data_IF_896431751892
#
_entry.id   IF_896431751892
#
_cell.length_a   1.000
_cell.length_b   1.000
_cell.length_c   1.000
_cell.angle_alpha   90.00
_cell.angle_beta   90.00
_cell.angle_gamma   90.00
#
_symmetry.space_group_name_H-M   'P 1'
#
loop_
_entity.id
_entity.type
_entity.pdbx_description
1 polymer ?
#
# COMPACT_ATOMS: atom_id res chain seq x y z
N UNK A 1 -17.35 -13.98 28.96
CA UNK A 1 -17.30 -13.47 27.69
C UNK A 1 -15.32 -13.77 27.32
N UNK A 2 -15.37 -14.11 26.50
CA UNK A 2 -14.28 -14.16 25.83
C UNK A 2 -14.02 -13.19 24.64
N UNK A 3 -13.03 -12.43 24.45
CA UNK A 3 -12.10 -11.83 23.44
C UNK A 3 -11.24 -12.35 22.46
N UNK A 4 -11.39 -12.29 21.55
CA UNK A 4 -9.75 -12.55 20.26
C UNK A 4 -9.60 -10.88 20.01
N UNK A 5 -8.40 -11.11 19.75
CA UNK A 5 -7.49 -9.83 19.14
C UNK A 5 -6.83 -10.41 17.66
N UNK A 6 -6.79 -10.47 17.10
CA UNK A 6 -5.59 -11.21 16.48
C UNK A 6 -4.29 -9.71 16.48
N UNK A 7 -3.62 -10.30 16.29
CA UNK A 7 -2.17 -9.38 16.73
C UNK A 7 -1.23 -9.75 15.07
N UNK A 8 -0.46 -8.59 15.29
CA UNK A 8 0.78 -8.70 14.54
C UNK A 8 1.56 -7.77 15.67
N UNK A 9 2.73 -8.21 15.98
CA UNK A 9 3.61 -8.06 17.22
C UNK A 9 2.76 -7.48 18.17
N UNK A 10 2.70 -6.02 18.72
CA UNK A 10 1.67 -5.53 19.70
C UNK A 10 0.80 -4.87 19.33
N UNK A 11 0.10 -5.07 18.22
CA UNK A 11 -0.81 -3.99 17.80
C UNK A 11 -1.97 -5.27 17.19
N UNK A 12 -3.11 -4.22 17.00
CA UNK A 12 -4.10 -5.11 16.43
C UNK A 12 -4.26 -5.52 15.10
N UNK A 13 -3.81 -6.49 14.35
CA UNK A 13 -3.73 -7.19 12.84
C UNK A 13 -4.74 -6.09 12.13
N UNK A 14 -3.90 -5.72 11.46
CA UNK A 14 -5.14 -4.66 10.05
C UNK A 14 -5.84 -5.80 9.65
N UNK A 15 -5.31 -7.09 9.58
CA UNK A 15 -6.11 -8.18 8.78
C UNK A 15 -6.07 -9.55 9.78
N UNK A 16 -7.20 -9.87 9.91
CA UNK A 16 -7.25 -11.46 10.77
C UNK A 16 -6.90 -12.59 10.56
N UNK A 17 -6.77 -12.42 9.43
CA UNK A 17 -6.02 -13.84 8.63
C UNK A 17 -4.25 -13.94 8.61
N UNK A 18 -3.92 -12.07 8.93
CA UNK A 18 -1.99 -12.40 8.60
C UNK A 18 -1.85 -12.29 9.94
N UNK A 19 -3.07 -12.38 11.35
CA UNK A 19 -2.14 -12.54 12.64
C UNK A 19 -1.29 -13.42 13.05
N UNK A 20 -0.33 -13.16 13.19
CA UNK A 20 0.63 -14.28 13.96
C UNK A 20 0.55 -14.87 15.20
N UNK A 21 -0.61 -14.23 16.10
CA UNK A 21 -0.63 -14.34 17.09
C UNK A 21 -2.51 -13.96 17.70
N UNK A 22 -2.82 -14.51 18.66
CA UNK A 22 -4.25 -14.36 19.05
C UNK A 22 -4.24 -13.77 20.38
N UNK A 23 -4.62 -12.95 20.51
CA UNK A 23 -4.29 -12.50 22.14
C UNK A 23 -6.24 -12.40 22.96
N UNK A 24 -5.80 -13.62 23.88
CA UNK A 24 -7.40 -14.32 24.53
C UNK A 24 -7.50 -13.65 25.62
N UNK A 25 -8.52 -12.74 25.99
CA UNK A 25 -9.20 -12.18 27.10
C UNK A 25 -10.10 -12.92 27.58
N UNK A 26 -10.00 -13.18 29.02
CA UNK A 26 -11.29 -13.62 29.32
C UNK A 26 -11.81 -13.09 30.39
N UNK A 27 -12.96 -12.15 30.36
CA UNK A 27 -13.61 -11.52 31.33
C UNK A 27 -14.71 -11.90 32.03
N UNK A 28 -15.03 -11.62 33.46
CA UNK A 28 -16.49 -12.10 34.01
C UNK A 28 -16.89 -11.00 34.86
N UNK A 29 -18.22 -10.71 35.06
CA UNK A 29 -18.45 -9.83 35.85
C UNK A 29 -17.91 -8.34 35.29
N UNK A 30 -17.29 -7.89 34.64
CA UNK A 30 -16.61 -6.44 33.99
C UNK A 30 -15.02 -6.51 34.46
N UNK A 31 -14.66 -7.61 34.85
CA UNK A 31 -13.34 -7.86 35.06
C UNK A 31 -12.39 -8.27 34.48
N UNK A 32 -11.05 -8.68 33.92
CA UNK A 32 -10.51 -9.73 33.09
C UNK A 32 -9.83 -10.37 34.60
N UNK A 33 -10.55 -12.00 33.93
CA UNK A 33 -9.57 -12.91 34.95
C UNK A 33 -8.17 -13.40 34.73
N UNK A 34 -8.21 -13.17 33.14
CA UNK A 34 -7.11 -14.10 31.90
C UNK A 34 -6.73 -13.47 31.36
N UNK A 35 -5.51 -13.09 30.63
CA UNK A 35 -5.11 -12.46 29.17
C UNK A 35 -3.78 -13.75 28.47
N UNK A 36 -4.11 -13.93 27.69
CA UNK A 36 -3.05 -14.75 27.00
C UNK A 36 -2.76 -14.52 25.94
N UNK A 37 -1.26 -14.49 25.43
CA UNK A 37 -1.39 -14.84 23.86
C UNK A 37 -1.02 -15.92 23.41
N UNK A 38 -1.96 -16.55 22.06
CA UNK A 38 -1.49 -17.56 21.97
C UNK A 38 -1.27 -17.76 20.49
N UNK A 39 -0.28 -18.38 20.01
CA UNK A 39 0.88 -18.33 18.84
C UNK A 39 -0.35 -19.08 17.29
N UNK A 40 -0.33 -18.23 16.57
CA UNK A 40 -0.79 -19.19 15.29
C UNK A 40 -0.38 -20.02 15.19
N UNK A 41 -0.51 -20.97 14.61
CA UNK A 41 0.87 -22.11 14.22
C UNK A 41 0.17 -21.99 12.33
N UNK A 42 2.03 -21.76 11.90
CA UNK A 42 1.87 -21.17 10.46
C UNK A 42 1.83 -22.70 9.21
N UNK A 43 0.80 -23.16 9.72
CA UNK A 43 0.56 -24.24 8.91
C UNK A 43 -0.74 -24.05 8.05
N UNK A 44 -0.26 -23.37 7.48
CA UNK A 44 -1.42 -23.01 6.34
C UNK A 44 -2.77 -23.68 5.72
N UNK A 45 -3.60 -23.91 6.93
CA UNK A 45 -5.29 -24.36 6.87
C UNK A 45 -5.90 -24.26 8.22
N UNK A 46 -5.32 -24.06 9.06
CA UNK A 46 -6.38 -24.16 10.21
C UNK A 46 -6.94 -22.86 10.76
N UNK A 47 -7.83 -22.46 9.63
CA UNK A 47 -9.17 -21.41 9.64
C UNK A 47 -8.81 -20.78 10.78
N UNK A 48 -8.96 -19.12 10.73
CA UNK A 48 -9.18 -18.38 12.10
C UNK A 48 -10.70 -18.70 13.13
N UNK A 49 -11.60 -19.37 12.60
CA UNK A 49 -12.47 -19.78 12.56
C UNK A 49 -12.25 -20.94 13.47
N UNK A 50 -11.60 -21.99 13.49
CA UNK A 50 -11.16 -23.16 14.11
C UNK A 50 -10.81 -22.83 15.63
N UNK A 51 -9.40 -21.92 15.34
CA UNK A 51 -8.95 -21.63 16.38
C UNK A 51 -9.70 -20.81 17.39
N UNK A 52 -10.53 -19.94 17.24
CA UNK A 52 -11.68 -18.74 17.78
C UNK A 52 -12.74 -20.35 18.52
N UNK A 53 -12.63 -20.93 17.63
CA UNK A 53 -14.22 -22.51 18.01
C UNK A 53 -13.52 -23.02 19.01
N UNK A 54 -11.89 -23.47 19.18
CA UNK A 54 -11.46 -24.22 20.16
C UNK A 54 -11.37 -23.40 21.41
N UNK A 55 -10.55 -22.16 21.17
CA UNK A 55 -10.47 -21.44 22.07
C UNK A 55 -12.11 -20.64 22.98
N UNK A 56 -13.27 -21.12 22.10
CA UNK A 56 -14.49 -20.96 22.48
C UNK A 56 -14.43 -18.74 22.67
N UNK A 57 -14.24 -18.47 21.51
CA UNK A 57 -13.74 -17.31 21.69
C UNK A 57 -15.70 -16.88 21.26
N UNK A 58 -15.98 -15.75 22.13
CA UNK A 58 -17.67 -14.70 21.99
C UNK A 58 -17.29 -13.83 21.01
N UNK A 59 -16.50 -12.91 21.08
CA UNK A 59 -16.25 -11.87 20.29
C UNK A 59 -14.78 -11.72 19.57
N UNK A 60 -14.56 -11.50 18.40
CA UNK A 60 -13.45 -11.41 18.05
C UNK A 60 -13.72 -9.90 17.95
N UNK A 61 -12.39 -9.00 18.13
CA UNK A 61 -12.32 -7.81 17.81
C UNK A 61 -10.68 -7.38 17.20
N UNK A 62 -11.61 -6.80 15.46
CA UNK A 62 -9.97 -7.04 14.80
C UNK A 62 -9.68 -5.88 14.12
N UNK A 63 -9.09 -5.49 13.28
CA UNK A 63 -9.02 -4.33 12.20
C UNK A 63 -9.41 -4.66 10.98
N UNK A 64 -9.48 -5.52 10.76
CA UNK A 64 -9.93 -6.26 9.23
C UNK A 64 -10.07 -7.50 9.32
N UNK A 65 -11.36 -7.78 8.57
CA UNK A 65 -11.55 -9.48 8.34
C UNK A 65 -12.92 -9.48 6.91
N UNK A 66 -12.21 -10.76 6.09
CA UNK A 66 -12.90 -11.04 4.80
C UNK A 66 -14.15 -11.27 5.29
N UNK A 67 -15.34 -10.80 4.22
CA UNK A 67 -16.39 -11.45 4.54
C UNK A 67 -16.84 -12.49 4.26
N UNK A 68 -16.03 -13.55 4.01
CA UNK A 68 -16.19 -15.09 4.29
C UNK A 68 -16.06 -15.39 5.61
N UNK A 69 -14.76 -15.04 6.05
CA UNK A 69 -14.90 -15.67 7.40
C UNK A 69 -15.53 -14.84 8.44
N UNK A 70 -15.80 -13.31 8.35
CA UNK A 70 -16.61 -12.60 9.37
C UNK A 70 -18.20 -13.73 9.12
N UNK A 71 -18.69 -13.97 8.08
CA UNK A 71 -20.05 -14.48 7.80
C UNK A 71 -19.98 -15.87 8.90
N UNK A 72 -19.12 -16.85 8.37
CA UNK A 72 -18.64 -18.17 8.98
C UNK A 72 -18.33 -17.92 10.78
N UNK A 73 -18.03 -16.85 10.90
CA UNK A 73 -17.69 -17.03 13.01
C UNK A 73 -19.01 -16.44 13.57
N UNK A 74 -19.76 -15.41 12.48
CA UNK A 74 -21.43 -15.13 12.97
C UNK A 74 -22.33 -16.53 13.28
N UNK A 75 -22.17 -17.49 11.82
CA UNK A 75 -22.82 -18.03 12.10
C UNK A 75 -22.21 -19.49 13.22
N UNK A 76 -21.25 -19.14 13.50
CA UNK A 76 -21.10 -20.09 15.06
C UNK A 76 -20.69 -19.17 15.85
N UNK A 77 -22.07 -18.32 16.21
CA UNK A 77 -22.23 -17.69 16.93
C UNK A 77 -21.22 -16.55 17.77
N UNK A 78 -20.29 -16.07 17.05
CA UNK A 78 -18.71 -15.32 17.57
C UNK A 78 -19.24 -13.95 16.74
N UNK A 79 -19.72 -13.00 17.98
CA UNK A 79 -19.59 -11.52 17.05
C UNK A 79 -18.39 -10.98 16.79
N UNK A 80 -18.29 -9.98 15.95
CA UNK A 80 -17.62 -9.44 15.07
C UNK A 80 -17.09 -7.95 15.01
N UNK A 81 -16.21 -7.26 16.17
CA UNK A 81 -16.08 -5.97 16.09
C UNK A 81 -15.30 -5.70 15.11
N UNK A 82 -15.24 -4.46 13.82
CA UNK A 82 -14.28 -4.32 12.92
C UNK A 82 -13.59 -2.94 13.11
N UNK A 83 -12.48 -2.52 12.10
CA UNK A 83 -11.84 -0.98 12.51
C UNK A 83 -11.46 -1.09 13.48
N UNK A 84 -11.32 -1.81 14.15
CA UNK A 84 -10.59 -1.74 15.77
C UNK A 84 -8.98 -1.16 14.98
N UNK A 85 -8.05 -0.19 15.82
CA UNK A 85 -6.54 -0.30 15.72
C UNK A 85 -6.55 0.15 16.94
N UNK A 86 -5.09 0.00 17.41
CA UNK A 86 -4.17 0.38 18.64
C UNK A 86 -3.23 -0.57 18.86
N UNK A 87 -2.63 -0.90 20.02
CA UNK A 87 -1.59 -1.37 21.20
C UNK A 87 -2.35 -2.45 21.59
N UNK A 88 -1.90 -3.50 22.44
CA UNK A 88 -2.67 -4.55 22.92
C UNK A 88 -3.29 -3.91 24.40
N UNK A 89 -2.52 -2.90 25.23
CA UNK A 89 -2.69 -2.25 25.98
C UNK A 89 -3.95 -1.30 25.98
N UNK A 90 -4.29 -0.20 24.65
CA UNK A 90 -4.99 0.39 24.41
C UNK A 90 -6.19 -0.25 24.08
N UNK A 91 -6.39 -1.63 23.30
CA UNK A 91 -7.43 -2.44 23.33
C UNK A 91 -7.74 -3.21 24.42
N UNK A 92 -7.11 -3.46 25.71
CA UNK A 92 -7.77 -4.17 26.86
C UNK A 92 -8.24 -2.57 27.57
N UNK A 93 -8.05 -1.38 27.62
CA UNK A 93 -8.61 -0.53 28.37
C UNK A 93 -10.16 -0.58 27.72
N UNK A 94 -10.39 -0.27 26.01
CA UNK A 94 -11.50 -0.36 25.54
C UNK A 94 -12.30 -1.12 26.26
N UNK A 95 -12.06 -2.72 25.73
CA UNK A 95 -12.43 -3.67 26.50
C UNK A 95 -13.23 -3.45 27.90
N UNK A 96 -11.92 -3.28 28.66
CA UNK A 96 -12.73 -2.82 29.89
C UNK A 96 -13.83 -1.78 29.88
N UNK A 97 -13.84 -0.99 28.86
CA UNK A 97 -14.63 0.34 29.57
C UNK A 97 -15.82 -0.08 28.89
N UNK A 98 -15.94 -1.15 28.10
CA UNK A 98 -17.11 -1.55 27.36
C UNK A 98 -17.36 -0.53 25.57
N UNK A 99 -16.80 0.22 25.55
CA UNK A 99 -16.36 1.19 24.49
C UNK A 99 -16.30 0.45 23.04
N UNK A 100 -16.20 -0.56 22.85
CA UNK A 100 -15.98 -1.35 21.52
C UNK A 100 -16.72 -0.68 20.39
N UNK A 101 -17.18 0.25 19.81
CA UNK A 101 -17.91 0.49 18.79
C UNK A 101 -17.68 0.72 17.48
N UNK A 102 -17.92 0.08 16.53
CA UNK A 102 -17.96 0.35 15.29
C UNK A 102 -17.63 1.52 14.56
N UNK A 103 -16.99 2.07 13.88
CA UNK A 103 -17.22 3.51 13.08
C UNK A 103 -18.23 3.23 12.39
N UNK A 104 -19.05 3.66 12.63
CA UNK A 104 -21.06 3.66 11.96
C UNK A 104 -20.53 3.53 10.73
N UNK A 105 -21.31 1.95 9.84
CA UNK A 105 -21.75 2.01 8.89
C UNK A 105 -22.01 2.68 7.81
N UNK A 106 -22.13 2.58 6.26
CA UNK A 106 -22.70 3.78 5.25
C UNK A 106 -23.68 2.37 4.83
N UNK A 107 -24.76 2.66 4.90
CA UNK A 107 -25.39 2.03 4.30
C UNK A 107 -25.34 0.94 2.77
N UNK A 108 -26.39 -0.18 2.47
CA UNK A 108 -25.52 -1.34 1.92
C UNK A 108 -26.85 -1.67 0.95
N UNK A 109 -26.77 -1.02 0.03
CA UNK A 109 -27.58 -2.26 -1.41
C UNK A 109 -26.24 -2.15 -2.67
N UNK A 110 -26.19 -3.24 -3.04
CA UNK A 110 -26.22 -3.58 -4.28
C UNK A 110 -24.89 -4.69 -4.63
N UNK A 111 -25.84 -6.10 -4.38
CA UNK A 111 -25.07 -7.27 -4.67
C UNK A 111 -24.91 -7.95 -5.69
N UNK A 112 -23.59 -8.90 -6.24
CA UNK A 112 -23.38 -9.98 -7.31
C UNK A 112 -21.81 -10.11 -7.39
N UNK A 113 -21.25 -11.18 -7.13
CA UNK A 113 -21.39 -12.53 -6.94
C UNK A 113 -20.90 -13.42 -8.72
N UNK A 114 -19.67 -13.77 -7.94
CA UNK A 114 -19.17 -14.94 -8.83
C UNK A 114 -17.74 -14.44 -8.96
N UNK A 115 -16.50 -16.00 -8.94
CA UNK A 115 -16.67 -17.51 -8.51
C UNK A 115 -15.57 -17.81 -8.67
N UNK A 116 -15.56 -19.37 -7.65
CA UNK A 116 -13.70 -19.48 -7.32
C UNK A 116 -13.21 -20.08 -8.34
N UNK A 117 -11.90 -19.80 -8.46
CA UNK A 117 -10.73 -20.99 -9.01
C UNK A 117 -9.49 -20.69 -8.17
N UNK A 118 -8.90 -22.03 -7.55
CA UNK A 118 -8.12 -22.79 -6.48
C UNK A 118 -6.54 -21.94 -7.01
N UNK A 119 -5.83 -21.60 -5.88
CA UNK A 119 -4.95 -21.39 -5.86
C UNK A 119 -3.79 -22.52 -4.86
N UNK A 120 -3.11 -22.87 -5.55
CA UNK A 120 -1.52 -23.69 -4.85
C UNK A 120 -0.73 -22.48 -4.69
N UNK A 121 -0.11 -22.74 -3.70
CA UNK A 121 0.91 -21.83 -3.12
C UNK A 121 2.18 -22.20 -4.18
N UNK A 122 2.89 -21.25 -4.28
CA UNK A 122 3.93 -21.26 -5.20
C UNK A 122 5.48 -20.93 -4.00
N UNK A 123 6.05 -22.16 -4.04
CA UNK A 123 7.57 -21.72 -3.54
C UNK A 123 7.99 -21.56 -4.69
N UNK A 124 9.19 -20.78 -4.55
CA UNK A 124 10.66 -20.09 -5.64
C UNK A 124 11.07 -21.16 -5.13
N UNK A 125 11.11 -22.67 -6.14
CA UNK A 125 12.27 -23.84 -5.75
C UNK A 125 13.88 -22.80 -6.38
N UNK A 126 14.48 -23.15 -6.14
CA UNK A 126 16.14 -23.01 -6.75
C UNK A 126 16.36 -23.55 -8.06
N UNK A 127 16.78 -22.47 -8.71
CA UNK A 127 17.55 -22.81 -9.88
C UNK A 127 18.44 -23.42 -10.20
N UNK A 128 18.56 -24.88 -9.91
CA UNK A 128 19.04 -25.80 -11.00
C UNK A 128 18.55 -26.96 -11.49
N UNK A 129 18.07 -26.81 -12.68
CA UNK A 129 17.41 -27.72 -13.35
C UNK A 129 17.38 -27.63 -15.00
N UNK A 130 18.50 -28.46 -15.76
CA UNK A 130 18.60 -28.39 -17.49
C UNK A 130 17.06 -28.90 -17.36
N UNK A 131 16.63 -28.32 -18.31
CA UNK A 131 15.20 -29.07 -18.45
C UNK A 131 15.12 -29.33 -20.48
N UNK A 132 14.52 -30.74 -20.72
CA UNK A 132 15.13 -30.87 -21.76
C UNK A 132 15.21 -30.47 -23.67
N UNK A 133 15.67 -30.63 -24.43
CA UNK A 133 15.39 -29.94 -25.70
C UNK A 133 14.24 -30.50 -25.96
N UNK A 134 13.52 -29.31 -26.11
CA UNK A 134 11.76 -29.22 -27.12
C UNK A 134 12.37 -28.69 -28.50
N UNK A 135 12.08 -29.07 -29.85
CA UNK A 135 12.24 -28.56 -30.95
C UNK A 135 11.14 -27.26 -31.39
N UNK A 136 11.83 -25.72 -31.50
CA UNK A 136 10.76 -24.96 -31.74
C UNK A 136 11.25 -23.51 -30.48
N UNK A 137 11.52 -23.84 -29.80
CA UNK A 137 11.81 -22.70 -28.52
C UNK A 137 12.77 -21.91 -29.00
N UNK A 138 11.91 -20.39 -29.65
CA UNK A 138 13.17 -19.12 -29.43
C UNK A 138 13.98 -19.11 -28.84
N UNK A 139 15.16 -19.05 -28.99
CA UNK A 139 16.54 -19.00 -27.35
C UNK A 139 16.51 -17.56 -26.78
N UNK A 140 16.77 -17.42 -25.63
CA UNK A 140 16.84 -16.24 -24.78
C UNK A 140 16.90 -14.93 -25.40
N UNK A 141 15.65 -14.07 -25.70
CA UNK A 141 15.65 -12.56 -25.83
C UNK A 141 17.18 -11.58 -25.44
N UNK A 142 17.61 -11.04 -26.61
CA UNK A 142 18.60 -9.81 -26.30
C UNK A 142 17.69 -8.67 -25.10
N UNK A 143 18.74 -7.89 -23.95
CA UNK A 143 18.44 -7.43 -23.91
C UNK A 143 17.44 -5.86 -24.30
N UNK A 144 18.08 -5.54 -25.46
CA UNK A 144 18.20 -4.72 -26.09
C UNK A 144 16.70 -4.65 -27.39
N UNK A 145 16.47 -5.98 -27.44
CA UNK A 145 15.02 -6.24 -28.00
C UNK A 145 13.99 -6.32 -26.87
N UNK A 146 13.81 -6.20 -26.16
CA UNK A 146 12.82 -6.29 -25.16
C UNK A 146 11.40 -5.59 -25.49
N UNK A 147 10.42 -5.74 -25.96
CA UNK A 147 9.28 -5.10 -26.07
C UNK A 147 8.32 -5.98 -25.32
N UNK A 148 7.68 -5.74 -24.11
CA UNK A 148 6.56 -6.22 -23.38
C UNK A 148 5.48 -5.88 -24.03
N UNK A 149 4.98 -4.99 -25.14
CA UNK A 149 3.48 -4.66 -25.27
C UNK A 149 3.51 -6.12 -26.31
N UNK A 150 4.60 -5.99 -27.26
CA UNK A 150 4.49 -6.60 -28.53
C UNK A 150 4.88 -7.72 -28.77
N UNK A 151 5.21 -8.70 -27.54
CA UNK A 151 5.37 -9.99 -27.18
C UNK A 151 4.63 -10.89 -26.40
N UNK A 152 4.35 -12.11 -27.84
CA UNK A 152 3.31 -12.93 -28.14
C UNK A 152 3.09 -13.77 -27.29
N UNK A 153 4.22 -14.64 -26.84
CA UNK A 153 4.76 -15.59 -26.37
C UNK A 153 4.06 -15.18 -24.67
N UNK A 154 4.10 -14.55 -24.13
CA UNK A 154 3.90 -14.00 -23.20
C UNK A 154 4.38 -15.20 -21.31
N UNK A 155 5.28 -15.94 -21.55
CA UNK A 155 6.08 -16.94 -21.63
C UNK A 155 6.20 -16.75 -19.79
N UNK A 156 6.48 -15.60 -19.16
CA UNK A 156 6.32 -15.58 -18.07
C UNK A 156 4.97 -14.90 -17.11
N UNK A 157 3.80 -15.78 -17.75
CA UNK A 157 2.28 -15.63 -17.43
C UNK A 157 2.22 -17.00 -17.06
N UNK A 158 3.29 -18.01 -17.64
CA UNK A 158 3.37 -19.24 -17.05
C UNK A 158 4.49 -19.51 -15.83
N UNK A 159 5.39 -18.21 -15.36
CA UNK A 159 6.37 -18.33 -14.32
C UNK A 159 7.86 -18.57 -14.91
N UNK A 160 7.58 -18.34 -16.82
CA UNK A 160 9.03 -19.15 -17.23
C UNK A 160 9.84 -17.53 -17.81
N UNK A 161 11.26 -17.64 -17.64
CA UNK A 161 11.73 -16.79 -17.86
C UNK A 161 12.08 -16.55 -19.53
N UNK A 162 11.44 -15.23 -19.51
CA UNK A 162 11.42 -14.45 -21.09
C UNK A 162 12.79 -14.03 -21.44
N UNK A 163 14.18 -14.11 -20.54
CA UNK A 163 15.66 -13.72 -21.29
C UNK A 163 15.90 -14.87 -19.91
N UNK A 164 17.81 -14.97 -20.96
CA UNK A 164 18.46 -15.49 -20.17
C UNK A 164 19.18 -14.01 -19.27
N UNK A 165 19.04 -14.22 -18.22
CA UNK A 165 20.10 -13.26 -17.32
C UNK A 165 20.56 -14.41 -16.73
N UNK A 166 22.30 -14.41 -16.75
CA UNK A 166 23.12 -15.14 -16.66
C UNK A 166 23.59 -14.53 -14.99
N UNK A 167 23.50 -13.78 -15.12
CA UNK A 167 23.83 -12.92 -13.61
C UNK A 167 22.17 -12.44 -13.04
N UNK A 168 21.13 -13.04 -12.80
CA UNK A 168 19.79 -12.66 -11.67
C UNK A 168 20.38 -12.00 -10.30
N UNK A 169 20.30 -10.58 -10.31
CA UNK A 169 20.62 -10.17 -8.81
C UNK A 169 19.17 -11.01 -7.78
N UNK A 170 19.93 -11.41 -6.78
CA UNK A 170 19.59 -11.83 -5.91
C UNK A 170 18.80 -10.77 -4.60
N UNK A 171 17.77 -11.09 -4.41
CA UNK A 171 17.13 -10.02 -3.37
C UNK A 171 17.36 -10.71 -2.04
N UNK A 172 18.21 -10.38 -1.54
CA UNK A 172 18.76 -10.88 -0.04
C UNK A 172 18.64 -10.12 0.94
N UNK A 173 17.82 -8.61 0.75
CA UNK A 173 17.80 -7.66 1.52
C UNK A 173 16.50 -7.83 2.27
N UNK A 174 16.28 -8.28 3.83
CA UNK A 174 15.02 -8.29 4.48
C UNK A 174 14.10 -7.14 4.42
N UNK A 175 14.71 -5.74 4.02
CA UNK A 175 13.53 -4.96 4.26
C UNK A 175 12.39 -4.77 2.74
N UNK A 176 13.35 -5.05 1.42
CA UNK A 176 13.18 -5.33 0.31
C UNK A 176 12.03 -6.53 -0.07
N UNK A 177 12.50 -7.70 1.05
CA UNK A 177 11.45 -8.89 1.01
C UNK A 177 10.42 -8.86 1.53
N UNK A 178 10.08 -7.80 2.75
CA UNK A 178 9.29 -7.81 3.71
C UNK A 178 8.23 -6.49 2.67
N UNK A 179 9.03 -5.95 1.88
CA UNK A 179 7.96 -4.81 0.85
C UNK A 179 7.17 -5.68 -0.10
N UNK A 180 7.94 -6.81 -0.20
CA UNK A 180 7.55 -7.40 -1.53
C UNK A 180 5.98 -8.41 -1.11
N UNK A 181 6.28 -8.72 -0.01
CA UNK A 181 5.56 -9.80 0.65
C UNK A 181 4.30 -8.77 1.05
N UNK A 182 4.58 -7.96 1.73
CA UNK A 182 2.92 -6.92 1.80
C UNK A 182 2.41 -6.67 0.81
N UNK A 183 3.40 -6.29 -0.37
CA UNK A 183 2.41 -5.72 -1.66
C UNK A 183 1.73 -6.82 -2.09
N UNK A 184 2.29 -8.42 -2.28
CA UNK A 184 1.91 -9.50 -2.82
C UNK A 184 0.19 -10.10 -1.31
N UNK A 185 0.73 -9.80 -0.39
CA UNK A 185 -1.12 -9.54 0.21
C UNK A 185 -1.96 -8.31 -0.28
N UNK A 186 -1.32 -7.14 -0.51
CA UNK A 186 -2.56 -6.33 -0.74
C UNK A 186 -2.84 -6.51 -2.29
N UNK A 187 -2.40 -7.17 -3.46
CA UNK A 187 -2.61 -7.83 -4.18
C UNK A 187 -3.48 -8.84 -4.49
N UNK A 188 -3.56 -9.80 -3.36
CA UNK A 188 -4.16 -11.10 -3.41
C UNK A 188 -5.61 -10.89 -2.70
N UNK A 189 -5.91 -9.37 -2.76
CA UNK A 189 -7.57 -8.91 -2.68
C UNK A 189 -8.35 -8.93 -3.70
N UNK A 190 -8.56 -10.40 -3.72
CA UNK A 190 -9.37 -10.12 -5.26
C UNK A 190 -10.99 -9.53 -4.92
N UNK A 191 -11.33 -9.28 -3.52
CA UNK A 191 -12.72 -8.12 -3.99
C UNK A 191 -12.80 -6.48 -4.53
N UNK A 192 -11.22 -6.37 -4.38
CA UNK A 192 -11.65 -5.01 -5.45
C UNK A 192 -11.95 -3.80 -3.51
N UNK A 193 -11.51 -4.04 -2.98
CA UNK A 193 -12.71 -3.50 -1.92
C UNK A 193 -11.68 -2.08 -1.24
N UNK A 194 -10.35 -2.62 -1.37
CA UNK A 194 -9.19 -1.40 -1.20
C UNK A 194 -9.21 -0.46 -2.33
N UNK A 195 -9.53 1.05 -2.24
CA UNK A 195 -9.11 2.12 -2.85
C UNK A 195 -7.37 2.23 -2.86
N UNK A 196 -6.42 2.66 -3.83
CA UNK A 196 -5.45 3.28 -3.35
C UNK A 196 -4.57 3.85 -2.07
N UNK A 197 -5.53 4.37 -1.65
CA UNK A 197 -5.79 5.47 -0.46
C UNK A 197 -5.24 4.18 1.00
N UNK A 198 -6.10 3.23 0.91
CA UNK A 198 -6.75 2.13 2.09
C UNK A 198 -4.99 1.28 1.43
N UNK A 199 -5.09 0.79 0.85
CA UNK A 199 -3.62 0.44 0.14
C UNK A 199 -3.11 0.83 1.17
N UNK A 200 -2.72 2.36 1.04
CA UNK A 200 -1.18 2.68 1.13
C UNK A 200 -1.41 2.50 3.02
N UNK A 201 -2.28 2.81 3.48
CA UNK A 201 -2.40 2.77 5.46
C UNK A 201 -2.20 1.18 5.07
N UNK A 202 -2.61 0.78 4.49
CA UNK A 202 -2.51 -1.10 4.88
C UNK A 202 -0.69 -1.23 4.72
N UNK A 203 -0.57 -0.89 3.86
CA UNK A 203 0.81 -1.31 3.43
C UNK A 203 2.07 -0.59 4.62
N UNK A 204 1.74 0.72 5.09
CA UNK A 204 2.52 1.62 6.11
C UNK A 204 2.38 0.65 7.38
N UNK A 205 1.33 0.32 7.88
CA UNK A 205 1.29 -0.61 8.76
C UNK A 205 2.13 -1.97 9.02
N UNK A 206 1.52 -2.19 7.98
CA UNK A 206 2.35 -4.11 7.70
C UNK A 206 4.36 -3.87 7.67
N UNK A 207 4.38 -2.62 6.69
CA UNK A 207 5.88 -2.56 7.01
C UNK A 207 6.26 -2.07 8.21
N UNK A 208 5.34 -1.56 9.48
CA UNK A 208 5.64 -1.21 10.65
C UNK A 208 6.56 0.69 10.74
N UNK A 209 5.72 1.65 9.88
CA UNK A 209 6.29 2.34 9.53
C UNK A 209 5.47 3.34 10.41
N UNK A 210 6.37 4.48 11.11
CA UNK A 210 5.74 5.10 12.01
C UNK A 210 5.96 6.90 11.46
N UNK A 211 7.48 6.65 10.65
CA UNK A 211 7.26 8.32 10.23
C UNK A 211 7.06 8.66 8.90
N UNK A 212 5.71 9.01 8.63
CA UNK A 212 5.25 9.46 7.06
C UNK A 212 5.70 10.51 6.40
N UNK A 213 6.77 11.14 5.31
CA UNK A 213 6.28 11.93 4.61
C UNK A 213 5.83 12.12 3.32
N UNK A 214 4.97 13.73 3.53
CA UNK A 214 4.36 13.88 2.06
C UNK A 214 4.87 15.45 1.26
N UNK A 215 5.08 14.65 0.17
CA UNK A 215 6.28 15.46 -0.43
C UNK A 215 4.50 16.65 -1.55
N UNK A 216 4.48 17.81 -1.20
CA UNK A 216 2.94 17.57 -2.11
C UNK A 216 3.47 19.30 -2.98
N UNK A 217 2.23 19.63 -3.96
CA UNK A 217 2.44 20.30 -4.46
C UNK A 217 1.52 21.65 -4.25
N UNK A 218 2.24 22.72 -3.55
CA UNK A 218 0.93 24.00 -3.09
C UNK A 218 -0.12 24.12 -4.48
N UNK A 219 -0.27 23.60 -5.78
CA UNK A 219 -1.88 23.52 -6.01
C UNK A 219 -2.62 22.85 -5.75
N UNK A 220 -2.34 21.06 -4.94
CA UNK A 220 -3.18 20.52 -4.16
C UNK A 220 -3.35 20.31 -2.49
N UNK A 221 -2.90 21.58 -1.75
CA UNK A 221 -3.06 21.70 -0.86
C UNK A 221 -3.92 21.15 0.11
N UNK A 222 -4.78 21.93 -0.50
CA UNK A 222 -6.26 20.80 0.05
C UNK A 222 -6.29 19.05 -0.10
N UNK A 223 -5.78 18.84 -0.77
CA UNK A 223 -5.97 17.36 -0.54
C UNK A 223 -5.06 17.04 0.23
N UNK A 224 -3.42 17.57 0.17
CA UNK A 224 -2.73 17.04 0.99
C UNK A 224 -3.19 17.05 2.48
N UNK A 225 -3.56 18.10 2.86
CA UNK A 225 -4.31 18.33 3.89
C UNK A 225 -5.38 17.45 4.31
N UNK A 226 -6.32 17.31 4.12
CA UNK A 226 -7.39 15.99 3.90
C UNK A 226 -6.66 14.87 4.08
N UNK A 227 -5.48 14.28 3.17
CA UNK A 227 -4.52 13.42 3.56
C UNK A 227 -3.76 12.81 4.72
N UNK A 228 -3.17 14.48 4.99
CA UNK A 228 -2.23 14.47 6.51
C UNK A 228 -3.22 14.57 7.35
N UNK A 229 -4.34 15.17 7.81
CA UNK A 229 -5.37 14.57 8.63
C UNK A 229 -5.87 13.10 9.19
N UNK A 230 -6.33 12.24 7.85
CA UNK A 230 -6.78 11.33 8.25
C UNK A 230 -5.06 10.09 8.02
N UNK A 231 -3.72 10.22 7.59
CA UNK A 231 -3.15 9.13 8.54
C UNK A 231 -2.28 9.74 9.63
N UNK A 232 -2.13 11.16 10.25
CA UNK A 232 -2.21 11.31 11.56
C UNK A 232 -3.02 10.54 12.07
N UNK A 233 -3.83 10.14 11.87
CA UNK A 233 -4.97 8.89 12.97
C UNK A 233 -3.95 7.43 13.28
N UNK A 234 -2.96 7.17 12.48
CA UNK A 234 -2.29 6.16 12.51
C UNK A 234 -0.51 6.13 12.41
N UNK A 235 -0.03 7.52 11.61
CA UNK A 235 1.35 7.58 12.13
C UNK A 235 1.51 9.11 12.30
N UNK A 236 3.03 9.53 12.61
CA UNK A 236 3.53 10.37 13.26
C UNK A 236 3.74 11.08 11.31
N UNK A 237 2.87 12.48 10.76
CA UNK A 237 2.95 12.83 8.96
C UNK A 237 3.93 14.15 9.55
N UNK A 238 4.68 14.13 8.36
CA UNK A 238 5.25 15.36 7.98
C UNK A 238 5.71 15.65 6.58
N UNK A 239 3.99 16.28 6.40
CA UNK A 239 4.16 17.65 4.89
C UNK A 239 4.49 18.49 4.66
N UNK A 240 5.70 18.21 3.67
CA UNK A 240 6.66 19.28 3.09
C UNK A 240 6.37 19.73 2.01
N UNK A 241 5.80 21.21 1.67
CA UNK A 241 5.82 21.80 0.15
C UNK A 241 6.77 21.93 -1.15
N UNK A 242 6.18 21.93 -2.16
CA UNK A 242 7.03 21.91 -3.01
C UNK A 242 8.08 23.18 -3.31
N UNK A 243 7.64 24.41 -2.53
CA UNK A 243 8.23 25.41 -2.35
C UNK A 243 9.21 26.13 -1.16
N UNK A 244 9.43 24.97 -0.44
CA UNK A 244 10.28 25.02 0.70
C UNK A 244 11.86 25.53 -0.04
N UNK A 245 11.86 26.14 0.74
CA UNK A 245 13.46 27.21 0.68
C UNK A 245 13.40 27.45 -0.99
N UNK A 246 12.33 27.49 -2.02
CA UNK A 246 12.16 28.17 -3.17
C UNK A 246 12.58 29.40 -3.09
N UNK A 247 13.47 29.98 -4.26
CA UNK A 247 13.84 31.69 -4.34
C UNK A 247 12.96 31.99 -5.73
N UNK A 248 13.11 33.40 -5.53
CA UNK A 248 12.18 33.85 -6.66
C UNK A 248 12.58 33.61 -7.73
N UNK A 249 11.92 33.64 -9.02
CA UNK A 249 12.11 33.27 -10.16
C UNK A 249 13.17 33.88 -11.07
N UNK A 250 13.07 35.46 -10.29
CA UNK A 250 14.19 36.21 -10.87
C UNK A 250 15.67 36.38 -10.56
N UNK A 251 15.07 35.86 -9.21
CA UNK A 251 16.88 35.80 -8.37
C UNK A 251 17.58 34.20 -8.56
N UNK A 252 16.42 33.32 -9.45
CA UNK A 252 17.24 32.13 -9.81
C UNK A 252 17.61 31.95 -10.91
N UNK A 253 17.17 32.68 -12.24
CA UNK A 253 17.40 32.52 -13.71
C UNK A 253 18.00 33.81 -14.25
N UNK A 254 18.21 34.94 -13.51
CA UNK A 254 18.82 36.30 -14.18
C UNK A 254 17.84 37.24 -14.33
N UNK A 255 17.88 38.66 -14.28
CA UNK A 255 17.84 39.31 -14.66
C UNK A 255 16.48 39.70 -16.00
N UNK A 256 16.72 38.73 -17.21
CA UNK A 256 16.07 38.45 -18.22
C UNK A 256 14.66 37.94 -18.68
N UNK A 257 14.50 37.55 -17.09
CA UNK A 257 12.74 36.73 -16.76
C UNK A 257 12.05 37.90 -16.38
N UNK A 258 12.09 39.03 -16.18
CA UNK A 258 11.02 39.87 -15.19
C UNK A 258 10.66 40.62 -16.22
N UNK A 259 9.88 39.34 -17.29
CA UNK A 259 8.74 39.83 -18.64
C UNK A 259 7.14 39.49 -17.84
N UNK A 260 6.57 40.72 -17.56
CA UNK A 260 5.60 41.17 -17.22
C UNK A 260 4.87 39.63 -16.34
N UNK A 261 4.65 39.74 -14.84
CA UNK A 261 4.12 38.97 -13.92
C UNK A 261 4.57 38.76 -12.43
N UNK A 262 3.82 38.81 -11.82
CA UNK A 262 4.03 38.43 -10.31
C UNK A 262 5.06 37.24 -9.81
N UNK A 263 6.21 38.19 -9.37
CA UNK A 263 7.09 36.93 -8.97
C UNK A 263 6.43 35.86 -8.50
N UNK A 264 6.88 34.66 -9.35
CA UNK A 264 7.35 33.24 -8.68
C UNK A 264 7.73 32.84 -8.22
N UNK A 265 7.43 32.02 -6.91
CA UNK A 265 8.68 31.65 -6.06
C UNK A 265 8.66 29.58 -6.89
N UNK A 266 9.84 30.10 -7.12
CA UNK A 266 10.11 28.13 -7.95
C UNK A 266 10.22 27.45 -7.14
N UNK A 267 9.78 26.13 -7.46
CA UNK A 267 9.81 24.65 -6.75
C UNK A 267 11.26 24.48 -6.14
N UNK A 268 11.27 23.60 -5.07
CA UNK A 268 12.91 22.95 -4.75
C UNK A 268 12.78 21.79 -4.66
N UNK A 269 12.71 20.55 -5.55
CA UNK A 269 12.53 18.94 -4.87
C UNK A 269 13.69 18.31 -4.09
N UNK A 270 14.77 19.19 -4.16
CA UNK A 270 15.99 18.82 -3.55
C UNK A 270 16.10 19.71 -2.20
N UNK A 271 15.67 20.54 -1.72
CA UNK A 271 15.32 20.77 -0.13
C UNK A 271 13.86 20.08 0.25
N UNK A 272 13.02 19.66 -0.65
CA UNK A 272 12.02 19.19 -0.08
C UNK A 272 12.51 17.22 0.34
N UNK A 273 12.94 16.64 -0.48
CA UNK A 273 13.50 15.45 -0.31
C UNK A 273 14.44 15.41 1.14
N UNK A 274 15.55 16.28 0.98
CA UNK A 274 16.34 16.82 2.15
C UNK A 274 15.96 16.93 3.31
N UNK A 275 14.84 17.67 3.32
CA UNK A 275 14.64 17.92 4.86
C UNK A 275 13.50 16.58 5.24
N UNK A 276 12.83 15.75 4.57
CA UNK A 276 12.63 14.66 5.03
C UNK A 276 13.34 14.10 5.41
N UNK A 277 14.60 13.54 4.25
CA UNK A 277 15.53 12.77 5.26
C UNK A 277 16.53 13.05 6.30
N UNK A 278 16.55 14.62 6.59
CA UNK A 278 16.46 14.97 7.89
C UNK A 278 15.52 14.71 8.67
N UNK A 279 14.70 14.39 8.73
CA UNK A 279 13.55 14.68 9.64
C UNK A 279 13.42 13.03 10.04
N UNK A 280 13.89 11.95 9.14
CA UNK A 280 14.06 10.63 8.82
C UNK A 280 12.60 9.79 8.72
N UNK A 281 12.14 10.25 7.88
CA UNK A 281 10.87 9.44 7.32
C UNK A 281 11.04 8.36 7.08
N UNK A 282 10.48 7.14 7.14
CA UNK A 282 10.82 5.88 6.77
C UNK A 282 10.34 5.40 5.74
N UNK A 283 9.01 6.55 5.26
CA UNK A 283 7.91 6.46 3.71
C UNK A 283 7.73 7.30 3.32
N UNK A 284 7.78 7.40 2.34
CA UNK A 284 7.43 8.88 1.40
C UNK A 284 6.17 9.03 0.58
N UNK A 285 5.18 10.01 0.83
CA UNK A 285 3.98 10.08 -0.26
C UNK A 285 3.81 11.06 -1.22
N UNK A 286 4.09 11.19 -2.44
CA UNK A 286 3.99 12.33 -2.72
C UNK A 286 2.30 12.72 -3.55
N UNK A 287 2.03 13.89 -3.32
CA UNK A 287 1.20 14.33 -3.65
C UNK A 287 1.33 15.40 -4.87
N UNK A 288 0.87 15.07 -5.99
CA UNK A 288 0.55 16.28 -7.01
C UNK A 288 1.97 16.99 -7.55
N UNK A 289 3.11 16.26 -7.82
CA UNK A 289 3.84 16.93 -7.97
C UNK A 289 4.60 16.69 -9.55
N UNK A 290 4.69 17.41 -10.25
CA UNK A 290 5.25 18.06 -11.73
C UNK A 290 5.86 16.83 -11.94
N UNK A 291 5.99 16.26 -13.36
CA UNK A 291 7.25 14.76 -13.64
C UNK A 291 8.45 15.02 -13.45
N UNK A 292 8.80 16.54 -13.25
CA UNK A 292 10.38 16.54 -13.38
C UNK A 292 10.71 16.49 -11.71
N UNK A 293 9.83 17.45 -10.93
CA UNK A 293 9.88 17.65 -9.69
C UNK A 293 9.88 16.56 -8.35
N UNK A 294 8.55 15.43 -9.33
CA UNK A 294 8.59 14.24 -9.04
C UNK A 294 9.56 12.99 -9.11
N UNK A 295 10.18 13.41 -10.19
CA UNK A 295 11.72 12.26 -10.59
C UNK A 295 12.29 12.80 -9.58
N UNK A 296 12.68 14.15 -9.74
CA UNK A 296 14.09 14.70 -9.16
C UNK A 296 13.99 14.15 -6.95
N UNK A 297 13.19 14.36 -6.68
CA UNK A 297 12.04 14.09 -5.35
C UNK A 297 12.56 12.49 -5.65
N UNK A 298 12.28 11.52 -6.01
CA UNK A 298 12.09 10.38 -5.85
C UNK A 298 13.38 9.64 -5.81
N UNK A 299 14.23 10.47 -6.88
CA UNK A 299 15.94 10.07 -6.66
C UNK A 299 16.45 9.96 -5.42
N UNK A 300 16.20 11.56 -4.71
CA UNK A 300 16.58 11.86 -3.97
C UNK A 300 16.15 11.70 -2.35
N UNK A 301 15.53 11.01 -2.10
CA UNK A 301 14.76 10.43 -1.39
C UNK A 301 15.18 9.25 -1.03
N UNK A 302 15.79 9.06 0.32
CA UNK A 302 16.29 7.91 1.18
C UNK A 302 15.34 6.88 1.57
N UNK A 303 14.07 7.13 1.66
CA UNK A 303 12.97 6.30 2.30
C UNK A 303 12.47 6.12 0.88
N UNK A 304 11.98 4.25 0.75
CA UNK A 304 11.17 4.38 -0.28
C UNK A 304 9.97 5.66 -0.85
N UNK A 305 9.41 5.46 -1.88
CA UNK A 305 8.40 6.82 -2.54
C UNK A 305 7.16 5.97 -3.75
N UNK A 306 6.05 6.51 -2.82
CA UNK A 306 5.04 5.98 -4.05
C UNK A 306 4.59 7.48 -4.15
N UNK A 307 3.78 7.41 -5.08
CA UNK A 307 3.11 8.64 -6.12
C UNK A 307 1.23 8.13 -5.48
N UNK A 308 0.58 9.14 -4.89
CA UNK A 308 -0.33 8.54 -4.56
C UNK A 308 -1.33 9.66 -5.68
N UNK A 309 -1.15 11.01 -5.76
CA UNK A 309 -2.08 11.89 -6.68
C UNK A 309 -0.70 11.91 -7.89
N UNK A 310 -1.21 11.96 -9.43
CA UNK A 310 -0.24 12.16 -10.13
C UNK A 310 -1.20 13.58 -10.02
N UNK A 311 -0.27 14.56 -10.49
CA UNK A 311 -0.63 15.83 -10.86
C UNK A 311 -1.19 16.03 -12.77
N UNK A 312 -2.07 16.16 -12.65
CA UNK A 312 -2.77 16.68 -14.44
C UNK A 312 -3.57 17.80 -14.00
N UNK A 313 -3.42 18.68 -14.56
CA UNK A 313 -4.26 20.33 -14.33
C UNK A 313 -5.42 19.70 -15.49
N UNK A 314 -4.96 18.91 -16.45
CA UNK A 314 -6.02 19.18 -17.69
C UNK A 314 -7.24 18.23 -17.36
N UNK A 315 -6.63 16.96 -16.50
CA UNK A 315 -7.43 15.89 -16.51
C UNK A 315 -7.83 15.50 -15.17
N UNK A 316 -8.28 16.24 -14.58
CA UNK A 316 -8.57 16.13 -13.00
C UNK A 316 -7.88 15.33 -12.15
N UNK A 317 -6.39 15.62 -12.07
CA UNK A 317 -5.69 14.50 -11.71
C UNK A 317 -5.26 13.05 -12.28
N UNK A 318 -6.14 13.36 -13.53
CA UNK A 318 -6.39 11.49 -13.84
C UNK A 318 -5.95 11.32 -15.40
N UNK A 319 -4.44 11.41 -15.35
CA UNK A 319 -3.59 11.15 -15.95
C UNK A 319 -4.05 10.02 -17.60
N UNK A 320 -4.72 8.70 -16.89
CA UNK A 320 -5.00 7.88 -17.86
C UNK A 320 -6.06 8.14 -18.69
N UNK A 321 -6.76 8.87 -18.36
CA UNK A 321 -8.30 9.71 -19.38
C UNK A 321 -7.44 9.99 -20.72
N UNK A 322 -5.84 10.60 -20.61
CA UNK A 322 -5.36 11.04 -21.95
C UNK A 322 -5.35 10.15 -23.53
N UNK A 323 -4.67 8.93 -22.35
CA UNK A 323 -4.59 7.71 -23.18
C UNK A 323 -6.10 7.40 -23.82
N UNK A 324 -6.66 6.93 -23.67
CA UNK A 324 -7.93 6.48 -24.08
C UNK A 324 -8.83 7.46 -24.69
N UNK A 325 -8.15 9.10 -25.04
CA UNK A 325 -8.75 10.14 -25.82
C UNK A 325 -7.99 9.99 -26.98
N UNK A 326 -8.12 9.34 -28.01
CA UNK A 326 -8.17 10.23 -29.42
C UNK A 326 -7.83 11.52 -29.59
N UNK A 327 -8.22 12.99 -29.40
CA UNK A 327 -8.18 14.04 -28.64
C UNK A 327 -6.86 14.55 -28.59
N UNK A 328 -6.98 13.95 -26.40
CA UNK A 328 -5.45 13.98 -26.39
C UNK A 328 -3.88 13.00 -26.79
N UNK A 329 -4.58 12.28 -27.82
CA UNK A 329 -3.24 11.74 -28.17
C UNK A 329 -3.27 11.96 -29.28
N UNK A 330 -3.62 12.77 -30.65
CA UNK A 330 -3.39 13.73 -31.42
C UNK A 330 -2.55 15.04 -31.34
N UNK A 331 -3.22 16.00 -29.53
CA UNK A 331 -2.77 17.31 -29.16
C UNK A 331 -1.69 16.71 -28.68
N UNK A 332 -1.38 15.92 -27.96
CA UNK A 332 0.11 15.87 -27.64
C UNK A 332 1.38 15.24 -28.90
N UNK A 333 0.53 14.42 -29.84
CA UNK A 333 1.88 14.34 -31.38
C UNK A 333 1.82 15.48 -31.88
N UNK A 334 0.87 16.73 -32.38
CA UNK A 334 1.04 17.75 -32.93
C UNK A 334 1.65 19.13 -31.88
N UNK A 335 1.36 19.04 -30.58
CA UNK A 335 2.34 19.66 -30.03
C UNK A 335 3.35 19.64 -29.77
N UNK A 336 4.36 18.29 -30.10
CA UNK A 336 6.02 17.93 -30.24
C UNK A 336 5.90 18.35 -31.91
N UNK A 337 5.48 18.41 -33.19
CA UNK A 337 5.78 18.70 -34.12
C UNK A 337 5.78 20.22 -34.58
N UNK A 338 5.69 20.81 -33.60
CA UNK A 338 5.14 22.36 -33.82
C UNK A 338 6.47 23.04 -32.95
N UNK A 339 6.91 22.04 -31.96
CA UNK A 339 8.13 22.34 -31.00
C UNK A 339 9.20 22.52 -31.73
N UNK A 340 9.41 21.11 -33.23
CA UNK A 340 10.75 21.44 -33.54
C UNK A 340 11.17 21.80 -35.08
#
# INVERSE_FOLDING_TARGET
MRFGVPLHGNRVAPRSAYAESLLVVTMHGGHIISRRIETMRGDGGLSLVGVINDLRIDILVCGGISRSLRNALLSNGVEVVENITGTVDEILEEILRGNLLPPQSVRPEMISAASAAEHRVITLPGMTGASPEIPGVLGPRRLDTIDCINCRDRVCLRGEDCIALEDRPAVDDREFLAMIDSSLDISAESERQLCRLTELVYYCLDMNYREIGIAFCMDLIEPAEILTGLLRRFFDVHPVCCKIGGKRESDALGDGAAAQGRARIICNPVLQAETLNRIGTEFNVIVGLCIGMDSIFTQLSRAPVTTLFVKDKSLANNPIGAVYSDYYLKEAAASLATAR
#
